data_IF_079800790883
#
_entry.id   IF_079800790883
#
_cell.length_a   1.000
_cell.length_b   1.000
_cell.length_c   1.000
_cell.angle_alpha   90.00
_cell.angle_beta   90.00
_cell.angle_gamma   90.00
#
_symmetry.space_group_name_H-M   'P 1'
#
loop_
_entity.id
_entity.type
_entity.pdbx_description
1 polymer ?
#
# COMPACT_ATOMS: atom_id res chain seq x y z
N UNK A 1 -8.02 -3.93 -15.19
CA UNK A 1 -9.11 -3.49 -13.94
C UNK A 1 -8.09 -2.75 -12.91
N UNK A 2 -8.33 -1.67 -12.01
CA UNK A 2 -7.21 -0.98 -11.25
C UNK A 2 -7.09 -1.25 -9.82
N UNK A 3 -5.81 -1.47 -9.19
CA UNK A 3 -5.51 -2.21 -8.15
C UNK A 3 -5.25 -0.48 -7.25
N UNK A 4 -5.67 0.17 -6.12
CA UNK A 4 -4.98 0.85 -5.48
C UNK A 4 -4.27 0.64 -4.63
N UNK A 5 -2.90 1.11 -4.17
CA UNK A 5 -1.72 0.90 -3.65
C UNK A 5 -1.38 2.04 -2.65
N UNK A 6 -1.47 2.10 -1.36
CA UNK A 6 -0.69 3.19 -0.99
C UNK A 6 0.65 2.80 -0.28
N UNK A 7 1.40 4.00 -0.06
CA UNK A 7 2.66 4.08 0.23
C UNK A 7 3.41 3.98 0.83
N UNK A 8 3.51 4.85 1.86
CA UNK A 8 3.66 5.20 3.36
C UNK A 8 3.19 3.72 4.23
N UNK A 9 4.19 2.78 4.61
CA UNK A 9 4.05 1.98 5.23
C UNK A 9 3.17 0.37 5.03
N UNK A 10 2.74 0.46 3.45
CA UNK A 10 2.29 -0.09 2.07
C UNK A 10 2.92 -0.94 1.70
N UNK A 11 4.00 -0.27 0.94
CA UNK A 11 4.90 -0.48 0.29
C UNK A 11 6.26 -0.38 0.49
N UNK A 12 6.29 1.42 1.23
CA UNK A 12 7.52 1.91 1.87
C UNK A 12 7.81 2.18 3.36
N UNK A 13 8.71 1.63 3.81
CA UNK A 13 8.51 0.84 5.32
C UNK A 13 8.99 2.32 6.07
N UNK A 14 8.14 3.16 6.10
CA UNK A 14 8.51 4.90 6.70
C UNK A 14 8.59 4.78 8.08
N UNK A 15 7.86 3.99 8.87
CA UNK A 15 7.39 3.66 10.46
C UNK A 15 9.33 2.72 10.94
N UNK A 16 9.85 1.98 9.76
CA UNK A 16 10.94 2.22 9.77
C UNK A 16 12.26 2.80 10.22
N UNK A 17 12.05 3.84 9.81
CA UNK A 17 13.02 5.24 9.59
C UNK A 17 12.52 6.16 10.72
N UNK A 18 11.42 6.23 11.32
CA UNK A 18 10.69 6.77 12.18
C UNK A 18 10.88 6.41 13.72
N UNK A 19 10.94 4.63 13.65
CA UNK A 19 11.65 4.01 14.63
C UNK A 19 12.87 4.32 14.89
N UNK A 20 13.98 4.06 13.80
CA UNK A 20 15.29 4.04 13.60
C UNK A 20 16.20 5.77 14.24
N UNK A 21 15.23 6.80 13.80
CA UNK A 21 15.90 7.64 14.08
C UNK A 21 15.20 9.08 15.51
N UNK A 22 14.22 8.71 15.18
CA UNK A 22 13.49 9.85 16.39
C UNK A 22 12.55 8.64 17.10
N UNK A 23 13.01 7.45 17.65
CA UNK A 23 12.28 6.54 18.43
C UNK A 23 10.99 6.37 18.80
N UNK A 24 10.21 6.54 17.60
CA UNK A 24 8.69 7.11 17.74
C UNK A 24 7.48 5.63 18.04
N UNK A 25 6.91 5.53 18.34
CA UNK A 25 6.78 3.82 19.18
C UNK A 25 5.28 3.41 17.97
N UNK A 26 5.02 2.54 17.48
CA UNK A 26 4.53 1.81 16.50
C UNK A 26 3.14 1.78 16.98
N UNK A 27 2.95 1.77 17.79
CA UNK A 27 1.60 1.04 18.63
C UNK A 27 0.55 2.04 18.65
N UNK A 28 0.67 3.17 17.91
CA UNK A 28 -0.82 4.43 17.69
C UNK A 28 -0.71 4.86 16.19
N UNK A 29 -1.56 4.81 15.70
CA UNK A 29 -1.94 5.88 14.47
C UNK A 29 -2.69 6.66 14.54
N UNK A 30 -2.31 7.93 13.82
CA UNK A 30 -1.00 8.46 13.52
C UNK A 30 -0.49 8.78 14.84
N UNK A 31 1.24 8.27 14.87
CA UNK A 31 1.40 8.47 15.88
C UNK A 31 1.76 9.70 16.64
N UNK A 32 1.51 10.69 18.01
CA UNK A 32 1.12 11.93 18.21
C UNK A 32 2.53 12.38 18.58
N UNK A 33 3.62 11.38 18.35
CA UNK A 33 4.97 12.25 18.44
C UNK A 33 5.26 12.47 17.10
N UNK A 34 4.50 12.77 16.08
CA UNK A 34 4.89 13.30 14.70
C UNK A 34 4.57 14.59 14.97
N UNK A 35 5.53 16.04 15.11
CA UNK A 35 4.61 16.86 14.76
C UNK A 35 3.93 17.52 13.68
N UNK A 36 3.38 18.44 13.84
CA UNK A 36 2.07 18.74 12.76
C UNK A 36 3.34 19.18 11.33
N UNK A 37 2.98 18.91 10.35
CA UNK A 37 3.76 19.49 8.89
C UNK A 37 4.90 18.82 8.95
N UNK A 38 5.31 17.55 9.87
CA UNK A 38 6.58 17.01 9.40
C UNK A 38 6.40 16.53 8.45
N UNK A 39 5.97 16.12 7.61
CA UNK A 39 5.88 14.94 5.96
C UNK A 39 5.81 16.37 4.81
N UNK A 40 5.72 17.41 5.45
CA UNK A 40 6.18 18.84 4.33
C UNK A 40 7.34 19.34 4.49
N UNK A 41 8.25 18.83 5.50
CA UNK A 41 9.38 19.27 5.77
C UNK A 41 10.53 18.71 5.22
N UNK A 42 11.73 19.67 5.09
CA UNK A 42 12.80 18.88 4.66
C UNK A 42 13.10 17.56 5.11
N UNK A 43 12.80 16.98 6.85
CA UNK A 43 13.37 15.79 7.16
C UNK A 43 12.39 14.78 7.15
N UNK A 44 11.13 15.04 6.71
CA UNK A 44 9.86 14.24 6.12
C UNK A 44 10.20 13.72 4.77
N UNK A 45 10.90 14.48 4.27
CA UNK A 45 10.99 14.08 3.10
C UNK A 45 12.66 13.20 2.72
N UNK A 46 13.32 13.37 3.40
CA UNK A 46 14.66 12.78 3.70
C UNK A 46 13.78 11.62 4.13
N UNK A 47 12.91 11.15 5.02
CA UNK A 47 13.02 9.99 5.97
C UNK A 47 12.60 9.15 4.84
N UNK A 48 11.57 9.91 4.02
CA UNK A 48 10.52 9.00 3.06
C UNK A 48 11.89 8.50 1.87
N UNK A 49 12.83 9.26 1.33
CA UNK A 49 13.64 9.47 0.40
C UNK A 49 14.75 7.91 1.24
N UNK A 50 14.86 7.96 2.09
CA UNK A 50 16.29 6.37 2.79
C UNK A 50 14.51 5.74 3.07
N UNK A 51 13.51 5.37 3.12
CA UNK A 51 12.87 4.54 3.06
C UNK A 51 13.24 3.19 2.37
N UNK A 52 13.63 2.45 2.82
CA UNK A 52 13.49 0.51 2.39
C UNK A 52 11.98 0.68 1.84
N UNK A 53 11.74 -0.25 0.38
CA UNK A 53 10.24 -0.87 0.23
C UNK A 53 10.80 -2.23 0.93
N UNK A 54 9.14 -2.70 1.58
CA UNK A 54 9.24 -3.93 2.42
C UNK A 54 9.66 -5.12 0.87
N UNK A 55 10.09 -6.02 1.66
CA UNK A 55 11.05 -7.21 0.22
C UNK A 55 9.73 -7.98 0.03
N UNK A 56 9.72 -7.87 -1.75
CA UNK A 56 8.94 -8.29 -2.52
C UNK A 56 7.63 -7.94 -2.75
N UNK A 57 7.53 -6.40 -2.03
CA UNK A 57 6.18 -5.70 -2.88
C UNK A 57 6.11 -5.00 -4.23
N UNK A 58 7.36 -5.29 -4.59
CA UNK A 58 7.89 -4.54 -5.89
C UNK A 58 7.33 -5.67 -6.84
N UNK A 59 8.07 -6.95 -6.91
CA UNK A 59 7.59 -8.20 -7.49
C UNK A 59 6.28 -8.94 -7.25
N UNK A 60 5.60 -8.70 -5.98
CA UNK A 60 3.98 -8.52 -5.91
C UNK A 60 3.63 -7.84 -7.16
N UNK A 61 3.69 -6.85 -7.25
CA UNK A 61 2.58 -5.56 -7.57
C UNK A 61 3.50 -5.21 -9.32
N UNK A 62 4.15 -6.33 -9.77
CA UNK A 62 4.10 -6.54 -11.21
C UNK A 62 4.17 -7.51 -11.49
N UNK A 63 3.47 -8.86 -10.72
CA UNK A 63 2.86 -9.72 -10.79
C UNK A 63 1.01 -9.66 -11.40
N UNK A 64 0.97 -8.57 -10.53
CA UNK A 64 -0.72 -7.73 -10.49
C UNK A 64 -0.70 -7.30 -11.81
N UNK A 65 0.38 -6.78 -12.69
CA UNK A 65 0.78 -6.05 -13.67
C UNK A 65 0.94 -6.81 -14.81
N UNK A 66 1.41 -8.10 -14.67
CA UNK A 66 1.63 -9.10 -15.52
C UNK A 66 0.43 -10.12 -15.51
N UNK A 67 -0.53 -9.79 -14.84
CA UNK A 67 -2.22 -10.49 -15.07
C UNK A 67 -2.88 -9.21 -15.20
N UNK A 68 -2.74 -8.48 -16.20
CA UNK A 68 -3.40 -7.31 -16.41
C UNK A 68 -3.66 -6.24 -15.62
N UNK A 69 -3.58 -6.39 -14.55
CA UNK A 69 -4.18 -5.54 -13.36
C UNK A 69 -3.20 -4.12 -13.66
N UNK A 70 -4.12 -3.21 -13.26
CA UNK A 70 -3.19 -1.42 -13.52
C UNK A 70 -3.17 -1.28 -12.29
N UNK A 71 -2.00 -0.96 -11.88
CA UNK A 71 -1.24 -0.48 -10.25
C UNK A 71 -1.72 1.12 -10.43
N UNK A 72 -2.24 1.35 -9.25
CA UNK A 72 -2.19 2.99 -8.88
C UNK A 72 -1.64 3.28 -8.09
N UNK A 73 -0.58 4.13 -7.64
CA UNK A 73 0.33 4.54 -6.40
C UNK A 73 -0.79 5.78 -5.72
N UNK A 74 -1.08 5.66 -4.46
CA UNK A 74 -2.08 7.10 -4.31
C UNK A 74 -2.03 7.05 -2.79
N UNK A 75 -1.17 8.15 -2.33
CA UNK A 75 -0.93 8.84 -1.07
C UNK A 75 -1.27 10.06 -0.49
N UNK A 76 -1.22 9.65 0.71
CA UNK A 76 -1.39 11.76 1.65
C UNK A 76 -0.18 12.15 1.51
N UNK A 77 0.82 11.79 1.24
CA UNK A 77 2.30 12.63 1.10
C UNK A 77 2.05 14.15 0.63
N UNK A 78 2.52 15.46 1.08
CA UNK A 78 2.17 16.51 0.11
C UNK A 78 2.45 16.49 -0.97
N UNK A 79 1.34 17.01 -2.14
CA UNK A 79 1.71 17.12 -3.77
C UNK A 79 3.36 17.57 -4.14
N UNK A 80 3.48 18.57 -3.69
CA UNK A 80 4.81 18.95 -3.73
C UNK A 80 6.14 17.34 -3.57
N UNK A 81 5.93 16.39 -2.97
CA UNK A 81 6.48 15.03 -2.62
C UNK A 81 6.43 14.10 -4.29
N UNK A 82 5.62 14.72 -5.20
CA UNK A 82 4.98 14.00 -5.99
C UNK A 82 6.41 13.13 -7.15
N UNK A 83 7.16 14.16 -6.93
CA UNK A 83 8.29 14.11 -8.12
C UNK A 83 9.36 12.94 -7.50
N UNK A 84 9.66 12.97 -5.94
CA UNK A 84 10.38 12.18 -4.98
C UNK A 84 9.78 10.89 -5.21
N UNK A 85 8.34 10.86 -4.80
CA UNK A 85 7.38 9.63 -4.84
C UNK A 85 8.02 8.90 -5.72
N UNK A 86 7.72 9.75 -7.63
CA UNK A 86 7.83 9.04 -8.80
C UNK A 86 9.28 8.32 -9.07
N UNK A 87 10.30 9.08 -8.57
CA UNK A 87 11.71 8.68 -8.07
C UNK A 87 12.04 7.03 -7.18
N UNK A 88 11.28 7.62 -6.38
CA UNK A 88 11.46 6.27 -4.95
C UNK A 88 10.78 5.14 -6.19
N UNK A 89 9.29 5.42 -6.41
CA UNK A 89 8.97 4.34 -6.71
C UNK A 89 9.52 3.51 -8.42
N UNK A 90 10.48 4.06 -9.39
CA UNK A 90 11.33 4.03 -10.00
C UNK A 90 12.60 3.19 -9.98
N UNK A 91 13.19 3.84 -9.27
CA UNK A 91 14.17 3.06 -8.43
C UNK A 91 14.25 1.55 -7.48
N UNK A 92 13.07 1.39 -6.98
CA UNK A 92 13.19 0.66 -6.26
C UNK A 92 12.14 -0.67 -7.25
N UNK A 93 11.98 -0.44 -8.69
CA UNK A 93 11.55 -1.22 -9.59
C UNK A 93 9.81 -1.57 -9.92
N UNK A 94 9.57 -0.91 -9.26
CA UNK A 94 7.58 -0.96 -8.85
C UNK A 94 7.22 -0.53 -10.32
N UNK A 95 6.35 -0.95 -11.08
CA UNK A 95 5.73 -0.97 -11.88
C UNK A 95 4.73 1.03 -11.99
N UNK A 96 5.77 1.47 -12.80
CA UNK A 96 5.34 2.56 -13.39
C UNK A 96 5.79 3.14 -14.51
N UNK A 97 4.73 3.32 -15.58
CA UNK A 97 4.84 3.12 -17.12
C UNK A 97 4.41 4.80 -17.09
N UNK A 98 3.55 4.94 -16.39
CA UNK A 98 3.02 6.32 -16.74
C UNK A 98 2.52 7.06 -15.50
N UNK A 99 3.99 7.99 -15.12
CA UNK A 99 3.48 8.46 -13.70
C UNK A 99 2.22 9.42 -13.61
N UNK A 100 1.84 9.96 -14.66
CA UNK A 100 0.71 11.13 -14.36
C UNK A 100 -0.84 10.31 -14.06
N UNK A 101 -0.80 8.95 -14.54
CA UNK A 101 -1.92 8.15 -14.25
C UNK A 101 -1.88 7.26 -13.30
N UNK A 102 -0.65 7.08 -13.16
CA UNK A 102 -0.54 6.37 -11.99
C UNK A 102 -0.20 6.52 -10.80
N UNK A 103 0.23 7.73 -10.37
CA UNK A 103 0.82 7.95 -9.27
C UNK A 103 0.24 9.51 -8.83
N UNK A 104 -0.20 9.63 -7.72
CA UNK A 104 -1.11 10.77 -6.79
C UNK A 104 -0.45 10.90 -5.61
N UNK A 105 -0.12 12.51 -5.32
CA UNK A 105 -0.21 12.68 -4.41
C UNK A 105 -0.93 14.18 -3.72
N UNK A 106 -1.06 14.56 -2.75
CA UNK A 106 -1.69 15.60 -2.08
C UNK A 106 -2.94 15.10 -1.91
N UNK A 107 -3.48 13.93 -1.68
CA UNK A 107 -4.65 13.74 -1.10
C UNK A 107 -4.95 13.36 0.18
N UNK A 108 -5.89 13.61 0.49
CA UNK A 108 -6.54 13.91 2.40
C UNK A 108 -7.74 12.91 1.90
N UNK A 109 -8.43 12.20 3.00
CA UNK A 109 -8.60 10.76 3.30
C UNK A 109 -10.11 10.59 2.28
N UNK A 110 -10.79 11.94 2.30
CA UNK A 110 -12.13 12.20 0.69
C UNK A 110 -11.49 11.86 0.11
N UNK A 111 -10.45 12.35 -0.57
CA UNK A 111 -10.26 12.54 -2.00
C UNK A 111 -8.88 11.15 -2.89
N UNK A 112 -8.72 10.47 -1.59
CA UNK A 112 -7.75 9.20 -1.99
C UNK A 112 -9.32 8.62 -2.17
N UNK A 113 -10.33 8.22 -0.93
CA UNK A 113 -11.65 7.64 -1.38
C UNK A 113 -12.15 8.00 -2.72
N UNK A 114 -12.54 9.21 -3.22
CA UNK A 114 -12.89 9.76 -4.56
C UNK A 114 -11.77 8.86 -5.77
N UNK A 115 -10.98 9.29 -5.55
CA UNK A 115 -10.07 8.66 -6.74
C UNK A 115 -10.28 7.56 -6.82
N UNK A 116 -9.84 6.60 -5.66
CA UNK A 116 -10.24 4.96 -5.37
C UNK A 116 -11.42 4.16 -5.94
N UNK A 117 -12.44 5.03 -5.56
CA UNK A 117 -13.79 4.65 -6.16
C UNK A 117 -14.50 4.99 -7.46
N UNK A 118 -14.05 6.26 -7.41
CA UNK A 118 -14.78 6.92 -8.82
C UNK A 118 -13.93 6.80 -10.04
N UNK A 119 -12.76 7.85 -9.67
CA UNK A 119 -12.11 7.68 -10.91
C UNK A 119 -10.97 6.36 -11.55
N UNK A 120 -10.70 5.57 -10.78
CA UNK A 120 -9.99 4.37 -10.66
C UNK A 120 -11.34 3.42 -10.85
N UNK A 121 -12.41 3.56 -10.31
CA UNK A 121 -13.24 2.55 -10.09
C UNK A 121 -12.15 1.10 -9.71
N UNK A 122 -11.74 1.06 -8.55
CA UNK A 122 -10.65 0.23 -8.28
C UNK A 122 -10.87 -1.40 -7.45
N UNK A 123 -10.57 -2.43 -7.48
CA UNK A 123 -11.12 -3.59 -7.64
C UNK A 123 -10.81 -4.09 -5.99
N UNK A 124 -9.50 -3.20 -5.62
CA UNK A 124 -8.95 -4.14 -4.37
C UNK A 124 -8.21 -2.81 -4.40
N UNK A 125 -7.96 -2.27 -2.55
CA UNK A 125 -6.73 -1.60 -1.95
C UNK A 125 -5.76 -1.92 -1.17
N UNK A 126 -5.02 -1.96 -1.21
CA UNK A 126 -3.77 -1.82 -0.82
C UNK A 126 -3.40 -0.87 0.49
N UNK A 127 -3.60 -0.98 1.90
CA UNK A 127 -3.47 0.24 2.47
C UNK A 127 -2.91 -0.40 4.60
N UNK A 128 -2.46 0.80 5.22
CA UNK A 128 -2.23 0.38 6.25
C UNK A 128 -2.93 0.94 7.32
N UNK A 129 -3.41 2.40 7.10
CA UNK A 129 -4.58 3.08 7.62
C UNK A 129 -6.13 2.62 8.34
N UNK A 130 -5.57 2.55 9.22
CA UNK A 130 -7.33 1.39 9.70
C UNK A 130 -8.77 2.55 9.22
N UNK A 131 -8.21 3.81 9.31
CA UNK A 131 -9.26 4.71 8.79
C UNK A 131 -9.92 4.62 7.41
N UNK A 132 -9.14 4.66 6.65
CA UNK A 132 -9.30 4.45 4.86
C UNK A 132 -9.42 2.80 4.76
N UNK A 133 -8.80 1.82 5.76
CA UNK A 133 -8.98 0.51 5.05
C UNK A 133 -10.79 0.31 5.54
N UNK A 134 -11.83 1.21 7.30
CA UNK A 134 -12.52 1.13 6.99
C UNK A 134 -13.85 1.75 5.86
N UNK A 135 -13.34 3.07 5.84
CA UNK A 135 -13.88 3.59 4.35
C UNK A 135 -13.82 2.60 3.19
N UNK A 136 -13.23 2.19 3.04
CA UNK A 136 -12.87 1.45 1.84
C UNK A 136 -13.58 0.20 1.59
N UNK A 137 -14.03 -0.56 3.02
CA UNK A 137 -15.31 -1.36 2.96
C UNK A 137 -16.27 -1.00 2.95
N UNK A 138 -16.88 0.13 3.39
CA UNK A 138 -18.23 0.60 3.29
C UNK A 138 -18.16 0.48 1.79
N UNK A 139 -17.31 1.20 0.83
CA UNK A 139 -18.03 1.02 -0.43
C UNK A 139 -17.72 -0.39 -1.36
N UNK A 140 -17.56 -1.51 -0.31
CA UNK A 140 -17.71 -3.22 -0.69
C UNK A 140 -16.43 -3.49 -1.38
N UNK A 141 -15.17 -2.69 -1.42
CA UNK A 141 -13.59 -2.69 -1.70
C UNK A 141 -12.80 -4.16 -1.05
N UNK A 142 -12.16 -4.59 -1.85
CA UNK A 142 -11.42 -5.81 -1.24
C UNK A 142 -10.00 -5.38 -0.47
N UNK A 143 -10.05 -5.27 0.66
CA UNK A 143 -8.80 -4.10 1.13
C UNK A 143 -7.69 -5.49 1.63
N UNK A 144 -6.22 -5.52 1.07
CA UNK A 144 -5.26 -5.98 1.73
C UNK A 144 -4.53 -4.77 2.65
N UNK A 145 -4.68 -5.73 3.66
CA UNK A 145 -4.74 -4.93 4.85
C UNK A 145 -3.02 -5.14 5.58
N UNK A 146 -2.05 -4.21 5.54
CA UNK A 146 -0.78 -4.93 5.81
C UNK A 146 -0.81 -4.95 7.02
N UNK A 147 -0.13 -5.63 8.17
CA UNK A 147 -0.42 -5.82 8.70
C UNK A 147 0.19 -4.66 10.10
N UNK A 148 -0.39 -4.33 11.00
CA UNK A 148 0.51 -3.20 11.86
C UNK A 148 -0.35 -3.75 13.24
N UNK A 149 0.78 -3.21 14.87
CA UNK A 149 -0.13 -3.15 15.96
C UNK A 149 -1.41 -2.23 15.77
N UNK A 150 -0.93 -0.68 15.35
CA UNK A 150 -2.35 0.11 15.15
C UNK A 150 -3.25 -0.15 14.31
N UNK A 151 -3.66 -1.38 13.49
CA UNK A 151 -4.46 -1.61 12.87
C UNK A 151 -4.94 -2.99 12.93
N UNK A 152 -4.46 -3.51 14.12
CA UNK A 152 -4.92 -5.21 14.33
C UNK A 152 -6.41 -5.24 14.90
N UNK A 153 -6.98 -4.14 15.33
CA UNK A 153 -8.22 -3.73 15.56
C UNK A 153 -9.22 -3.79 14.70
N UNK A 154 -8.81 -4.14 13.35
CA UNK A 154 -9.97 -4.19 12.36
C UNK A 154 -9.69 -5.91 11.89
N UNK A 155 -10.89 -5.95 11.15
CA UNK A 155 -12.06 -4.87 11.26
C UNK A 155 -12.57 -5.44 12.66
N UNK A 156 -13.57 -4.29 13.11
CA UNK A 156 -14.47 -4.09 14.38
C UNK A 156 -15.47 -4.99 14.20
N UNK A 157 -15.36 -5.98 14.93
CA UNK A 157 -16.30 -7.14 14.97
C UNK A 157 -18.10 -6.79 14.67
N UNK A 158 -18.70 -5.76 14.64
CA UNK A 158 -19.77 -5.37 15.30
C UNK A 158 -20.41 -4.35 14.37
N UNK A 159 -20.07 -3.43 13.20
CA UNK A 159 -20.19 -2.15 12.65
C UNK A 159 -21.60 -3.08 11.25
N UNK A 160 -22.34 -2.17 11.02
CA UNK A 160 -23.63 -2.85 10.23
C UNK A 160 -22.83 -2.36 9.07
N UNK A 161 -22.79 -3.18 7.30
CA UNK A 161 -22.50 -2.89 6.38
C UNK A 161 -21.11 -3.50 6.50
N UNK A 162 -20.50 -3.77 7.10
CA UNK A 162 -19.33 -4.21 7.15
C UNK A 162 -18.78 -5.96 6.92
N UNK A 163 -18.68 -6.01 5.71
CA UNK A 163 -18.10 -7.29 4.81
C UNK A 163 -16.59 -7.44 5.89
N UNK A 164 -16.77 -8.72 6.67
CA UNK A 164 -15.42 -8.98 7.11
C UNK A 164 -14.56 -9.84 6.47
N UNK A 165 -15.15 -10.28 5.26
CA UNK A 165 -14.43 -11.51 4.20
C UNK A 165 -13.97 -10.57 3.29
N UNK A 166 -14.03 -9.52 3.20
CA UNK A 166 -12.99 -8.16 2.03
C UNK A 166 -12.09 -7.97 2.74
N UNK A 167 -11.62 -8.06 4.36
CA UNK A 167 -10.44 -7.91 5.03
C UNK A 167 -9.55 -8.78 4.60
N UNK A 168 -7.96 -8.81 4.01
CA UNK A 168 -7.03 -9.68 3.70
C UNK A 168 -6.01 -9.20 4.55
N UNK A 169 -5.77 -9.56 5.67
CA UNK A 169 -4.37 -9.33 6.34
C UNK A 169 -3.72 -10.17 5.77
N UNK A 170 -2.30 -9.19 5.73
CA UNK A 170 -0.79 -9.95 4.94
C UNK A 170 0.00 -9.07 5.94
N UNK A 171 1.20 -9.40 6.40
CA UNK A 171 2.51 -9.46 7.15
C UNK A 171 3.85 -9.39 5.99
N UNK A 172 4.08 -9.77 5.02
CA UNK A 172 4.45 -10.11 4.28
C UNK A 172 3.88 -9.83 2.96
N UNK A 173 4.53 -9.39 1.69
CA UNK A 173 4.32 -9.65 0.56
C UNK A 173 4.74 -10.68 0.14
N UNK A 174 5.36 -11.89 0.28
CA UNK A 174 5.28 -12.57 -0.48
C UNK A 174 3.97 -13.46 0.45
N UNK A 175 3.88 -13.50 1.36
CA UNK A 175 2.14 -13.92 1.52
C UNK A 175 1.12 -13.31 0.35
N UNK A 176 0.91 -12.03 -0.26
CA UNK A 176 0.36 -11.40 -0.99
C UNK A 176 0.63 -12.35 -2.60
N UNK A 177 2.10 -12.29 -2.61
CA UNK A 177 2.95 -12.87 -3.90
C UNK A 177 1.90 -15.02 -4.11
N UNK A 178 2.42 -15.19 -3.02
CA UNK A 178 1.65 -16.29 -3.19
C UNK A 178 0.38 -16.87 -2.84
N UNK A 179 -0.57 -16.20 -2.23
CA UNK A 179 -2.08 -15.74 -2.67
C UNK A 179 -2.43 -15.76 -4.26
N UNK A 180 -1.49 -14.94 -4.54
CA UNK A 180 -1.85 -14.46 -5.99
C UNK A 180 -1.45 -15.98 -7.31
N UNK A 181 -0.46 -16.11 -6.92
CA UNK A 181 0.22 -17.72 -7.39
C UNK A 181 -1.29 -18.66 -7.02
N UNK A 182 -1.07 -19.01 -6.06
CA UNK A 182 -2.12 -20.09 -5.78
C UNK A 182 -3.74 -19.77 -6.38
N UNK A 183 -3.74 -18.49 -6.49
CA UNK A 183 -5.39 -18.46 -6.78
C UNK A 183 -5.42 -18.50 -8.32
N UNK A 184 -4.28 -18.50 -9.15
CA UNK A 184 -3.81 -18.83 -10.50
C UNK A 184 -3.28 -19.64 -11.15
N UNK A 185 -3.59 -21.33 -11.30
CA UNK A 185 -3.90 -22.29 -11.51
C UNK A 185 -2.32 -22.27 -12.94
N UNK A 186 -2.31 -21.42 -13.49
CA UNK A 186 -1.18 -21.44 -14.85
C UNK A 186 -0.23 -20.63 -14.00
N UNK A 187 -0.17 -20.03 -13.58
CA UNK A 187 1.29 -19.31 -12.33
C UNK A 187 1.60 -20.17 -11.50
N UNK A 188 0.55 -20.99 -10.72
CA UNK A 188 1.12 -21.86 -10.29
C UNK A 188 2.03 -23.16 -10.62
N UNK A 189 1.87 -23.69 -11.37
CA UNK A 189 2.36 -24.52 -12.57
C UNK A 189 3.95 -23.92 -13.42
N UNK A 190 3.90 -22.94 -13.83
CA UNK A 190 4.82 -22.32 -14.40
C UNK A 190 6.17 -22.04 -13.04
N UNK A 191 5.46 -21.95 -12.12
CA UNK A 191 6.33 -21.24 -10.82
C UNK A 191 6.94 -22.98 -10.27
N UNK A 192 6.34 -23.59 -9.95
CA UNK A 192 6.78 -24.95 -9.76
C UNK A 192 7.78 -25.65 -10.58
N UNK A 193 7.72 -25.37 -11.98
CA UNK A 193 8.56 -25.57 -12.57
C UNK A 193 9.83 -25.23 -12.45
N UNK A 194 10.10 -23.98 -12.04
CA UNK A 194 11.56 -23.02 -11.36
C UNK A 194 12.23 -23.20 -10.83
N UNK A 195 11.57 -24.11 -9.64
CA UNK A 195 12.06 -24.14 -8.21
C UNK A 195 12.57 -25.53 -8.56
N UNK A 196 12.41 -26.35 -9.88
CA UNK A 196 12.99 -28.14 -9.99
C UNK A 196 13.97 -27.69 -10.79
N UNK A 197 14.41 -26.31 -11.33
CA UNK A 197 15.87 -26.64 -12.07
C UNK A 197 17.29 -25.53 -11.42
N UNK A 198 16.63 -25.15 -9.54
CA UNK A 198 17.23 -24.44 -9.61
C UNK A 198 18.37 -25.34 -8.00
#
# INVERSE_FOLDING_TARGET
>A
MWIAVDIDNTVANTNLELVRRFGIPLNKYPAPQIPPKFFTSDEGMRLFQRSEPFPGAADALRLFSDLGYRVAYISSRPGNTMFLTVRWLKSHGFPVEQARDQVSCGLDQNRKLEMITKELAAVAVFEDDPRMARYALVYGLTVWLKDWPYNRKLPPVKAPGYNTERVIRFKSWAEVQNAVITSNLDLAAITQRKGEWE
#
